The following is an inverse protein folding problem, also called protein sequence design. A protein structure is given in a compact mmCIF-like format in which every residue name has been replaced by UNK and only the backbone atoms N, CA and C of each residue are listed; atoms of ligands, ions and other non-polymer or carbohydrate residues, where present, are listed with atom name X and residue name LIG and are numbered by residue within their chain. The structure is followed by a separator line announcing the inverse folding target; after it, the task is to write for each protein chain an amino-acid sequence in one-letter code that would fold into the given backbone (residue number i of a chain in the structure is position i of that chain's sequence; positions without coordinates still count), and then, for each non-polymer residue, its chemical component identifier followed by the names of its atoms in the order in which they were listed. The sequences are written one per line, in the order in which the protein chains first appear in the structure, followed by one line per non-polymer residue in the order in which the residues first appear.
data_IF_827295268736
#
_entry.id   IF_827295268736
#
_cell.length_a   1.000
_cell.length_b   1.000
_cell.length_c   1.000
_cell.angle_alpha   90.00
_cell.angle_beta   90.00
_cell.angle_gamma   90.00
#
_symmetry.space_group_name_H-M   'P 1'
#
loop_
_entity.id
_entity.type
_entity.pdbx_description
1 polymer ?
#
# COMPACT_ATOMS: atom_id res chain seq x y z
N UNK A 1 -10.28 -19.32 -24.16
CA UNK A 1 -9.50 -17.84 -24.93
C UNK A 1 -7.91 -17.86 -24.38
N UNK A 2 -7.83 -17.12 -25.85
CA UNK A 2 -6.33 -17.79 -26.07
C UNK A 2 -5.44 -16.29 -25.27
N UNK A 3 -4.30 -16.32 -24.73
CA UNK A 3 -3.49 -15.32 -23.67
C UNK A 3 -2.92 -14.81 -25.13
N UNK A 4 -2.97 -13.11 -24.80
CA UNK A 4 -2.58 -12.22 -25.65
C UNK A 4 -0.88 -12.19 -25.76
N UNK A 5 0.12 -11.37 -26.49
CA UNK A 5 1.59 -11.60 -26.34
C UNK A 5 2.00 -11.37 -25.25
N UNK A 6 1.03 -10.07 -24.24
CA UNK A 6 1.42 -9.64 -23.41
C UNK A 6 1.03 -9.75 -21.86
N UNK A 7 0.03 -10.94 -21.98
CA UNK A 7 -0.38 -11.52 -20.82
C UNK A 7 0.91 -12.84 -20.68
N UNK A 8 1.23 -13.66 -22.29
CA UNK A 8 1.82 -14.12 -22.07
C UNK A 8 3.49 -13.89 -21.60
N UNK A 9 3.80 -12.36 -21.90
CA UNK A 9 5.27 -11.92 -21.31
C UNK A 9 5.59 -11.98 -19.54
N UNK A 10 3.77 -11.71 -18.92
CA UNK A 10 4.24 -11.09 -17.81
C UNK A 10 3.67 -12.75 -16.77
N UNK A 11 2.56 -13.31 -17.38
CA UNK A 11 2.91 -14.90 -16.36
C UNK A 11 3.69 -15.77 -16.78
N UNK A 12 4.81 -15.60 -17.70
CA UNK A 12 5.97 -16.35 -17.64
C UNK A 12 5.62 -17.96 -18.46
N UNK A 13 6.31 -18.43 -18.37
CA UNK A 13 5.94 -19.70 -18.97
C UNK A 13 4.95 -20.72 -18.14
N UNK A 14 4.49 -21.38 -19.06
CA UNK A 14 3.56 -23.06 -18.01
C UNK A 14 2.92 -22.18 -16.49
N UNK A 15 1.57 -21.06 -16.96
CA UNK A 15 1.13 -20.63 -16.26
C UNK A 15 0.08 -22.20 -15.88
N UNK A 16 -0.55 -22.20 -14.43
CA UNK A 16 -1.32 -23.45 -14.15
C UNK A 16 -2.75 -22.85 -15.06
N UNK A 17 -3.09 -23.63 -15.89
CA UNK A 17 -4.57 -23.30 -16.57
C UNK A 17 -5.86 -22.62 -16.09
N UNK A 18 -5.97 -23.17 -14.92
CA UNK A 18 -7.25 -22.90 -13.99
C UNK A 18 -7.25 -20.87 -13.36
N UNK A 19 -5.39 -21.18 -13.58
CA UNK A 19 -5.64 -19.27 -12.93
C UNK A 19 -6.21 -18.24 -14.24
N UNK A 20 -5.69 -18.49 -15.85
CA UNK A 20 -5.83 -17.60 -16.50
C UNK A 20 -7.17 -17.97 -17.39
N UNK A 21 -7.72 -19.05 -17.45
CA UNK A 21 -8.95 -19.39 -18.20
C UNK A 21 -10.37 -18.53 -17.74
N UNK A 22 -10.14 -18.36 -16.21
CA UNK A 22 -11.50 -18.19 -15.72
C UNK A 22 -12.01 -16.99 -16.05
N UNK A 23 -13.28 -16.86 -16.26
CA UNK A 23 -13.87 -15.64 -16.96
C UNK A 23 -14.19 -14.50 -15.74
N UNK A 24 -13.82 -14.74 -14.39
CA UNK A 24 -13.62 -13.66 -13.43
C UNK A 24 -12.19 -12.56 -13.90
N UNK A 25 -11.28 -13.19 -15.13
CA UNK A 25 -9.82 -12.36 -14.95
C UNK A 25 -10.38 -11.66 -16.31
N UNK A 26 -10.34 -10.34 -15.88
CA UNK A 26 -10.87 -9.70 -17.21
C UNK A 26 -9.75 -8.70 -17.87
N UNK A 27 -9.24 -8.30 -18.98
CA UNK A 27 -8.12 -7.12 -18.98
C UNK A 27 -8.54 -6.21 -19.14
N UNK A 28 -7.60 -5.52 -18.43
CA UNK A 28 -8.07 -3.91 -18.10
C UNK A 28 -7.92 -2.90 -19.78
N UNK A 29 -9.07 -2.36 -19.60
CA UNK A 29 -9.30 -1.78 -20.57
C UNK A 29 -10.10 -0.54 -20.64
N UNK A 30 -10.22 0.83 -21.11
CA UNK A 30 -8.85 1.41 -21.43
C UNK A 30 -7.70 1.29 -20.78
N UNK A 31 -6.54 1.44 -20.92
CA UNK A 31 -5.30 1.48 -20.21
C UNK A 31 -5.57 2.98 -19.91
N UNK A 32 -5.51 3.54 -18.82
CA UNK A 32 -5.15 5.23 -19.23
C UNK A 32 -3.88 5.66 -19.63
N UNK A 33 -4.01 6.82 -20.59
CA UNK A 33 -2.72 7.29 -21.18
C UNK A 33 -1.68 7.50 -20.37
N UNK A 34 -0.27 6.83 -20.41
CA UNK A 34 0.80 7.35 -20.02
C UNK A 34 0.77 8.71 -19.65
N UNK A 35 1.27 8.88 -17.80
CA UNK A 35 1.01 10.07 -17.45
C UNK A 35 -0.05 10.82 -16.86
N UNK A 36 -0.81 9.99 -17.09
CA UNK A 36 -2.72 10.62 -16.61
C UNK A 36 -2.58 9.82 -15.36
N UNK A 37 -1.54 9.08 -14.65
CA UNK A 37 -1.82 8.59 -13.25
C UNK A 37 -0.79 8.68 -12.45
N UNK A 38 0.17 9.35 -12.43
CA UNK A 38 1.46 10.12 -11.64
C UNK A 38 2.62 9.05 -12.09
N UNK A 39 2.77 8.55 -11.17
CA UNK A 39 3.60 7.61 -11.12
C UNK A 39 3.91 5.92 -11.95
N UNK A 40 3.07 5.74 -13.23
CA UNK A 40 2.72 4.75 -13.79
C UNK A 40 3.14 4.93 -15.64
N UNK A 41 4.11 4.36 -15.70
CA UNK A 41 4.74 3.88 -17.12
C UNK A 41 3.96 2.57 -16.97
N UNK A 42 3.46 2.35 -18.50
CA UNK A 42 2.79 1.17 -18.94
C UNK A 42 3.80 0.04 -19.18
N UNK A 43 4.67 0.19 -19.13
CA UNK A 43 5.99 -1.05 -19.14
C UNK A 43 6.61 -1.62 -18.29
N UNK A 44 6.21 -0.63 -17.12
CA UNK A 44 6.73 -0.78 -15.60
C UNK A 44 5.94 -2.48 -14.72
N UNK A 45 5.31 -3.36 -15.17
CA UNK A 45 4.49 -4.31 -14.46
C UNK A 45 5.40 -4.94 -14.32
N UNK A 46 5.79 -5.72 -13.22
CA UNK A 46 6.43 -6.53 -12.67
C UNK A 46 6.16 -8.21 -13.42
N UNK A 47 7.18 -8.70 -14.02
CA UNK A 47 6.83 -10.42 -14.83
C UNK A 47 6.32 -11.11 -13.52
N UNK A 48 6.54 -12.01 -13.79
CA UNK A 48 6.43 -13.41 -12.76
C UNK A 48 7.64 -13.63 -12.36
N UNK A 49 8.74 -13.64 -13.48
CA UNK A 49 9.89 -13.75 -13.88
C UNK A 49 10.37 -13.38 -12.59
N UNK A 50 10.44 -11.69 -12.67
CA UNK A 50 11.60 -10.42 -12.11
C UNK A 50 10.88 -10.93 -10.46
N UNK A 51 9.81 -11.19 -10.15
CA UNK A 51 8.98 -11.38 -9.16
C UNK A 51 9.95 -12.58 -7.72
N UNK A 52 10.27 -13.60 -8.76
CA UNK A 52 10.50 -15.17 -8.69
C UNK A 52 12.09 -14.62 -8.02
N UNK A 53 13.05 -14.08 -9.06
CA UNK A 53 14.19 -13.39 -9.09
C UNK A 53 14.63 -12.52 -7.66
N UNK A 54 13.03 -11.44 -7.52
CA UNK A 54 13.52 -10.66 -6.18
C UNK A 54 13.74 -11.71 -5.08
N UNK A 55 12.65 -13.14 -4.81
CA UNK A 55 12.60 -14.09 -3.69
C UNK A 55 13.87 -14.68 -3.75
N UNK A 56 14.69 -14.51 -4.77
CA UNK A 56 16.06 -15.31 -4.82
C UNK A 56 17.54 -14.25 -4.09
N UNK A 57 17.04 -13.10 -3.44
CA UNK A 57 17.64 -12.11 -2.87
C UNK A 57 17.77 -12.01 -1.96
N UNK A 58 19.25 -11.61 -1.36
CA UNK A 58 19.60 -11.70 -0.14
C UNK A 58 18.64 -11.09 0.88
N UNK A 59 17.63 -11.65 2.17
CA UNK A 59 16.93 -11.44 2.74
C UNK A 59 17.13 -10.43 3.80
N UNK A 60 18.57 -10.54 3.79
CA UNK A 60 19.08 -9.44 4.82
C UNK A 60 19.97 -8.41 4.33
N UNK A 61 19.83 -8.39 2.99
CA UNK A 61 20.34 -7.10 2.59
C UNK A 61 19.49 -5.77 1.85
N UNK A 62 19.77 -4.77 2.26
CA UNK A 62 18.78 -3.57 2.41
C UNK A 62 18.53 -3.41 1.49
N UNK A 63 17.01 -3.46 1.11
CA UNK A 63 16.16 -3.11 0.38
C UNK A 63 15.83 -4.13 -0.55
N UNK A 64 16.45 -5.44 -0.23
CA UNK A 64 15.74 -6.51 -1.34
C UNK A 64 15.75 -7.62 -0.93
N UNK A 65 14.35 -7.92 -0.91
CA UNK A 65 13.76 -9.68 -0.01
C UNK A 65 13.47 -9.57 1.04
N UNK A 66 13.32 -8.74 1.54
CA UNK A 66 12.36 -8.28 3.09
C UNK A 66 11.20 -8.80 3.19
N UNK A 67 10.23 -8.78 2.19
CA UNK A 67 8.75 -9.75 1.94
C UNK A 67 9.10 -11.11 2.20
N UNK A 68 10.13 -12.12 2.42
CA UNK A 68 10.32 -13.39 1.90
C UNK A 68 9.72 -13.66 3.29
N UNK A 69 9.20 -14.90 3.31
CA UNK A 69 8.30 -15.16 4.15
C UNK A 69 9.57 -16.25 5.18
N UNK A 70 9.29 -15.99 6.22
CA UNK A 70 10.59 -16.80 7.10
C UNK A 70 10.14 -17.61 8.58
N UNK A 71 9.84 -18.38 9.62
CA UNK A 71 9.82 -19.23 9.99
C UNK A 71 9.45 -17.82 11.81
N UNK A 72 10.71 -16.91 11.06
CA UNK A 72 10.72 -15.89 12.25
C UNK A 72 9.59 -14.33 12.21
N UNK A 73 9.06 -14.39 10.53
CA UNK A 73 8.24 -13.23 9.76
C UNK A 73 7.48 -13.97 8.87
N UNK A 74 6.13 -14.65 9.70
CA UNK A 74 4.43 -15.08 9.21
C UNK A 74 3.50 -14.02 9.11
N UNK A 75 3.30 -13.35 9.86
CA UNK A 75 2.33 -12.35 10.36
C UNK A 75 2.32 -10.86 9.97
N UNK A 76 1.29 -10.77 9.73
CA UNK A 76 1.08 -9.00 9.35
C UNK A 76 0.09 -8.45 10.19
N UNK A 77 1.03 -7.67 10.89
CA UNK A 77 0.15 -6.36 11.92
C UNK A 77 -0.63 -5.61 11.04
N UNK A 78 -1.83 -5.12 11.86
CA UNK A 78 -2.68 -4.04 11.09
C UNK A 78 -2.63 -2.89 12.69
N UNK A 79 -2.47 -1.98 12.74
CA UNK A 79 -2.34 -1.14 13.84
C UNK A 79 -3.33 0.22 13.07
N UNK A 80 -3.52 1.03 14.04
CA UNK A 80 -4.42 1.76 14.60
C UNK A 80 -3.89 2.80 14.90
N UNK A 81 -3.87 4.49 14.42
CA UNK A 81 -2.58 5.36 14.71
C UNK A 81 -4.12 6.89 14.90
N UNK A 82 -4.38 6.67 16.04
CA UNK A 82 -5.68 7.91 16.08
C UNK A 82 -4.84 9.38 16.39
N UNK A 83 -5.79 10.49 16.00
CA UNK A 83 -4.97 11.66 16.51
C UNK A 83 -5.42 12.28 17.93
N UNK A 84 -4.46 12.22 18.82
CA UNK A 84 -4.77 12.29 20.67
C UNK A 84 -5.69 14.22 20.52
N UNK A 85 -5.41 14.64 19.06
CA UNK A 85 -6.09 16.00 19.12
C UNK A 85 -7.45 16.14 19.22
N UNK A 86 -8.05 14.81 18.32
CA UNK A 86 -9.40 14.73 17.95
C UNK A 86 -9.88 13.94 19.34
N UNK A 87 -11.16 14.98 19.53
CA UNK A 87 -12.48 14.30 20.41
C UNK A 87 -12.72 12.93 20.83
N UNK A 88 -12.25 12.06 21.69
CA UNK A 88 -13.06 10.91 22.04
C UNK A 88 -13.88 10.97 21.46
N UNK A 89 -14.82 10.07 20.38
CA UNK A 89 -15.90 9.61 20.50
C UNK A 89 -16.07 8.31 20.50
N UNK A 90 -16.72 7.88 21.56
CA UNK A 90 -16.61 6.19 21.66
C UNK A 90 -17.49 5.31 20.51
N UNK A 91 -18.10 5.67 19.93
CA UNK A 91 -19.21 5.15 18.86
C UNK A 91 -17.90 5.20 17.60
N UNK A 92 -17.10 6.12 17.00
CA UNK A 92 -16.53 6.10 16.43
C UNK A 92 -15.23 5.17 16.57
N UNK A 93 -14.71 5.61 17.80
CA UNK A 93 -13.98 4.43 17.98
C UNK A 93 -14.05 3.32 18.22
N UNK A 94 -14.97 2.69 18.68
CA UNK A 94 -15.72 1.09 18.52
C UNK A 94 -15.82 0.78 17.23
N UNK A 95 -16.67 1.34 16.50
CA UNK A 95 -16.42 1.37 14.58
C UNK A 95 -15.32 1.17 14.13
N UNK A 96 -14.21 2.01 14.49
CA UNK A 96 -13.18 2.07 13.77
C UNK A 96 -12.31 0.50 14.21
N UNK A 97 -12.51 0.03 15.29
CA UNK A 97 -11.96 -0.94 15.90
C UNK A 97 -12.75 -2.14 15.15
N UNK A 98 -13.88 -2.21 14.78
CA UNK A 98 -14.53 -3.05 14.30
C UNK A 98 -14.21 -2.94 12.81
N UNK A 99 -14.19 -2.64 12.07
CA UNK A 99 -13.51 -2.29 10.29
C UNK A 99 -12.02 -2.66 10.60
N UNK A 100 -11.54 -2.35 11.65
CA UNK A 100 -9.75 -3.18 11.27
C UNK A 100 -9.75 -4.99 11.59
N UNK A 101 -10.32 -5.14 12.47
CA UNK A 101 -10.88 -6.55 12.43
C UNK A 101 -11.59 -6.97 11.48
N UNK A 102 -12.37 -6.48 10.48
CA UNK A 102 -12.88 -6.91 9.30
C UNK A 102 -12.16 -7.06 8.33
N UNK A 103 -10.79 -5.74 8.65
CA UNK A 103 -9.97 -5.74 7.21
C UNK A 103 -9.03 -6.89 7.79
N UNK A 104 -8.84 -7.08 9.34
CA UNK A 104 -7.77 -8.03 9.49
C UNK A 104 -8.20 -9.64 8.88
N UNK A 105 -9.57 -9.72 8.97
CA UNK A 105 -10.27 -10.88 8.53
C UNK A 105 -9.86 -10.93 7.28
N UNK A 106 -10.34 -9.94 6.29
CA UNK A 106 -10.08 -10.20 4.97
C UNK A 106 -8.65 -10.12 4.14
N UNK A 107 -7.86 -9.64 4.81
CA UNK A 107 -6.33 -9.65 4.50
C UNK A 107 -6.14 -11.05 4.90
N UNK A 108 -6.50 -11.63 5.57
CA UNK A 108 -5.76 -13.03 6.07
C UNK A 108 -6.66 -14.03 4.69
N UNK A 109 -7.58 -13.99 4.78
CA UNK A 109 -8.25 -14.56 3.83
C UNK A 109 -7.92 -14.15 2.27
N UNK A 110 -7.35 -13.05 1.92
CA UNK A 110 -6.77 -12.75 1.10
C UNK A 110 -5.27 -13.44 0.69
N UNK A 111 -4.49 -12.83 1.44
CA UNK A 111 -2.86 -13.10 1.54
C UNK A 111 -2.94 -14.49 1.93
N UNK A 112 -3.94 -15.16 2.77
CA UNK A 112 -3.30 -16.27 3.38
C UNK A 112 -2.25 -16.05 4.64
N UNK A 113 -2.11 -15.09 4.98
CA UNK A 113 -1.17 -15.34 6.30
C UNK A 113 -1.97 -14.59 7.72
N UNK A 114 -1.23 -15.36 8.61
CA UNK A 114 -1.73 -14.97 9.83
C UNK A 114 -2.03 -13.08 10.15
N UNK A 115 -2.94 -12.38 9.95
CA UNK A 115 -3.05 -11.15 10.33
C UNK A 115 -3.82 -11.08 12.22
N UNK A 116 -3.40 -9.89 12.17
CA UNK A 116 -4.05 -9.70 13.84
C UNK A 116 -3.41 -7.88 14.06
N UNK A 117 -5.05 -8.02 14.87
CA UNK A 117 -5.18 -5.97 15.20
C UNK A 117 -4.22 -5.57 16.06
N UNK A 118 -3.23 -4.84 16.29
CA UNK A 118 -2.14 -4.53 17.36
C UNK A 118 -2.74 -3.52 18.16
N UNK A 119 -3.12 -3.44 19.10
CA UNK A 119 -3.48 -2.90 19.91
C UNK A 119 -2.17 -2.21 21.14
N UNK A 120 -1.82 -0.74 20.70
CA UNK A 120 -1.09 -0.52 21.48
C UNK A 120 -1.28 -0.08 23.02
N UNK A 121 -1.14 -1.09 23.97
CA UNK A 121 -1.66 -1.19 24.90
C UNK A 121 -0.28 -1.00 25.86
N UNK A 122 -0.43 -0.18 27.22
CA UNK A 122 0.96 0.06 28.38
C UNK A 122 1.62 1.07 27.63
N UNK A 123 3.15 1.10 28.19
CA UNK A 123 3.91 1.90 28.06
C UNK A 123 4.65 1.65 26.24
N UNK A 124 3.60 0.99 25.80
CA UNK A 124 4.21 0.95 24.11
C UNK A 124 3.51 1.49 23.49
N UNK A 125 2.42 2.82 23.84
CA UNK A 125 1.59 3.49 23.28
C UNK A 125 1.85 4.18 22.27
N UNK A 126 1.73 3.75 20.90
CA UNK A 126 1.62 4.84 19.93
C UNK A 126 1.07 5.78 20.28
N UNK A 127 1.16 7.10 20.34
CA UNK A 127 0.52 8.53 19.99
C UNK A 127 1.08 9.40 19.26
N UNK A 128 0.22 9.50 18.06
CA UNK A 128 0.06 10.78 16.99
C UNK A 128 -0.60 12.11 17.54
N UNK A 129 0.00 13.04 17.55
CA UNK A 129 -0.53 14.42 17.46
C UNK A 129 0.06 15.42 16.16
N UNK A 130 -1.69 14.98 15.51
CA UNK A 130 -1.38 15.35 14.15
C UNK A 130 -0.92 17.26 13.94
N UNK A 131 -1.90 17.99 15.04
CA UNK A 131 -1.68 19.37 15.54
C UNK A 131 0.19 19.31 15.38
N UNK A 132 0.87 19.24 16.06
CA UNK A 132 1.59 19.11 16.29
C UNK A 132 2.90 18.44 15.66
N UNK A 133 2.46 17.42 14.36
CA UNK A 133 2.66 16.56 13.55
C UNK A 133 4.30 15.58 14.51
N UNK A 134 3.88 15.13 15.24
CA UNK A 134 4.92 13.61 16.77
C UNK A 134 4.31 12.73 16.20
N UNK A 135 4.87 12.25 16.47
CA UNK A 135 4.44 10.75 16.85
C UNK A 135 5.42 10.02 17.87
N UNK A 136 4.75 9.74 18.90
CA UNK A 136 5.68 9.08 20.28
C UNK A 136 5.68 7.49 20.02
N UNK A 137 6.49 6.90 20.26
CA UNK A 137 6.66 5.61 20.64
C UNK A 137 7.26 5.73 22.11
N UNK A 138 7.46 3.99 22.27
CA UNK A 138 8.20 3.69 23.75
C UNK A 138 9.74 4.63 23.84
N UNK A 139 10.21 5.35 24.67
CA UNK A 139 11.35 6.78 24.79
C UNK A 139 11.83 7.49 23.38
N UNK A 140 10.84 7.42 22.54
CA UNK A 140 11.02 8.67 20.91
C UNK A 140 9.90 8.99 20.88
N UNK A 141 10.57 10.58 20.17
CA UNK A 141 9.41 11.39 20.06
C UNK A 141 9.93 11.70 18.11
N UNK A 142 9.28 11.43 17.45
CA UNK A 142 9.56 11.52 15.99
C UNK A 142 8.69 12.86 15.40
N UNK A 143 9.43 13.79 14.32
CA UNK A 143 8.73 14.74 13.94
C UNK A 143 8.53 14.51 12.39
N UNK A 144 6.81 14.14 12.79
CA UNK A 144 6.85 14.45 11.36
C UNK A 144 6.20 15.56 10.36
N UNK A 145 7.02 15.27 9.34
CA UNK A 145 6.76 16.63 8.42
C UNK A 145 5.42 17.02 7.95
N UNK A 146 4.14 17.87 8.16
CA UNK A 146 2.99 18.42 7.87
C UNK A 146 3.17 19.89 6.45
N UNK A 147 1.87 18.93 6.05
CA UNK A 147 1.68 20.28 4.78
C UNK A 147 0.29 20.97 5.04
N UNK A 148 0.12 22.05 5.13
CA UNK A 148 -1.29 22.63 5.15
C UNK A 148 -2.31 22.55 3.88
N UNK A 149 -3.08 22.60 3.82
CA UNK A 149 -3.53 22.64 2.10
C UNK A 149 -4.22 23.93 1.95
N UNK A 150 -3.79 24.07 0.88
CA UNK A 150 -4.07 25.60 0.53
C UNK A 150 -5.87 25.62 -0.26
N UNK A 151 -5.97 27.05 0.30
CA UNK A 151 -7.89 26.93 0.35
C UNK A 151 -8.73 26.55 0.80
N UNK A 152 -8.46 25.56 1.88
CA UNK A 152 -9.72 25.44 3.11
C UNK A 152 -10.17 24.53 2.36
N UNK A 153 -9.96 23.80 1.88
CA UNK A 153 -10.71 22.44 1.49
C UNK A 153 -10.71 21.31 2.78
N UNK A 154 -11.86 20.64 2.54
CA UNK A 154 -11.54 19.75 3.52
C UNK A 154 -12.03 20.24 5.22
N UNK A 155 -11.81 19.30 6.29
CA UNK A 155 -11.73 19.28 7.53
C UNK A 155 -10.22 20.75 8.21
N UNK A 156 -9.63 21.12 7.44
CA UNK A 156 -8.63 22.00 7.62
C UNK A 156 -7.46 21.35 8.77
N UNK A 157 -7.36 20.11 8.77
CA UNK A 157 -6.16 19.01 9.23
C UNK A 157 -5.02 19.06 8.39
N UNK A 158 -4.00 19.22 8.57
CA UNK A 158 -2.99 19.36 8.22
C UNK A 158 -2.55 17.92 7.47
N UNK A 159 -2.26 17.50 6.13
CA UNK A 159 -1.89 16.16 5.67
C UNK A 159 -0.26 15.46 6.44
N UNK A 160 -0.41 14.48 6.90
CA UNK A 160 1.20 14.26 7.13
C UNK A 160 2.06 13.57 6.48
N UNK A 161 3.52 13.40 6.49
CA UNK A 161 4.32 12.84 5.68
C UNK A 161 4.51 11.41 5.69
N UNK A 162 4.00 10.88 4.62
CA UNK A 162 4.30 9.50 4.68
C UNK A 162 5.53 8.50 5.32
N UNK A 163 6.67 9.30 4.43
CA UNK A 163 7.94 8.70 4.47
C UNK A 163 8.17 8.94 5.88
N UNK A 164 8.14 9.75 6.54
CA UNK A 164 8.46 10.29 7.89
C UNK A 164 7.33 9.27 9.16
N UNK A 165 6.17 8.58 8.60
CA UNK A 165 5.39 7.59 9.27
C UNK A 165 6.07 6.83 9.20
N UNK A 166 7.07 6.11 7.85
CA UNK A 166 7.46 4.65 7.59
C UNK A 166 8.72 4.64 8.23
N UNK A 167 9.65 5.71 8.61
CA UNK A 167 10.70 5.87 9.17
C UNK A 167 10.18 5.69 10.75
N UNK A 168 9.65 6.39 11.40
CA UNK A 168 8.65 6.27 12.93
C UNK A 168 8.24 4.88 12.90
N UNK A 169 7.77 4.45 12.33
CA UNK A 169 6.82 3.19 12.32
C UNK A 169 7.69 1.61 11.94
N UNK A 170 8.61 1.63 11.01
CA UNK A 170 9.60 0.69 10.57
C UNK A 170 10.18 -0.30 11.78
N UNK A 171 10.70 0.59 13.09
CA UNK A 171 10.62 -0.62 14.35
C UNK A 171 10.26 -1.41 15.11
N UNK A 172 8.94 -0.98 14.22
CA UNK A 172 7.42 -1.37 15.26
C UNK A 172 7.14 -2.84 14.47
N UNK A 173 7.85 -2.70 13.10
CA UNK A 173 7.69 -3.96 11.84
C UNK A 173 8.53 -5.26 12.15
N UNK A 174 9.15 -5.53 13.92
CA UNK A 174 9.64 -6.17 14.09
C UNK A 174 9.73 -7.79 14.09
N UNK A 175 10.02 -9.09 14.39
CA UNK A 175 9.61 -9.89 13.82
C UNK A 175 8.23 -10.42 15.64
N UNK A 176 7.10 -10.83 15.49
CA UNK A 176 7.27 -11.66 14.45
C UNK A 176 6.45 -11.01 12.96
N UNK A 177 6.45 -9.85 13.12
CA UNK A 177 5.38 -9.43 11.19
C UNK A 177 6.66 -9.13 10.38
N UNK A 178 5.93 -9.44 8.94
CA UNK A 178 6.24 -9.86 8.19
C UNK A 178 5.81 -8.14 7.54
N UNK A 179 4.93 -7.74 7.60
CA UNK A 179 4.54 -6.31 7.11
C UNK A 179 3.56 -5.66 8.01
N UNK A 180 3.74 -4.48 8.17
CA UNK A 180 2.56 -3.50 8.99
C UNK A 180 1.96 -2.77 8.40
N UNK A 181 0.36 -2.98 8.33
CA UNK A 181 -0.60 -2.20 7.91
C UNK A 181 -1.13 -1.18 8.81
N UNK A 182 -0.53 0.63 8.55
CA UNK A 182 -1.12 1.38 9.95
C UNK A 182 -1.75 2.43 9.21
N UNK A 183 -3.72 2.16 9.90
CA UNK A 183 -4.84 3.12 9.57
C UNK A 183 -4.23 3.81 10.49
N UNK A 184 -3.99 5.71 9.76
CA UNK A 184 -3.82 6.74 10.12
C UNK A 184 -5.18 7.67 10.17
N UNK A 185 -5.60 8.63 11.20
CA UNK A 185 -6.50 9.11 11.66
C UNK A 185 -6.09 10.84 11.19
N UNK A 186 -5.13 10.99 9.52
CA UNK A 186 -4.70 12.27 9.57
C UNK A 186 -5.13 11.72 8.29
N UNK A 187 -4.88 12.80 6.71
CA UNK A 187 -4.54 13.15 5.95
C UNK A 187 -2.78 12.68 5.69
N UNK A 188 -2.90 12.32 4.39
CA UNK A 188 -1.34 11.81 4.34
C UNK A 188 -0.79 12.48 2.89
N UNK A 189 0.35 12.28 3.18
CA UNK A 189 1.13 13.63 1.50
C UNK A 189 2.58 12.82 1.22
N UNK A 190 2.83 13.09 0.48
CA UNK A 190 4.26 12.88 -0.05
C UNK A 190 4.64 13.86 -0.97
N UNK A 191 6.04 14.35 -0.42
CA UNK A 191 6.62 15.16 -1.39
C UNK A 191 6.15 14.72 -3.01
N UNK A 192 6.53 16.55 -4.04
CA UNK A 192 6.24 16.27 -5.17
C UNK A 192 7.61 16.26 -5.15
N UNK A 193 8.00 15.22 -6.26
CA UNK A 193 9.36 15.77 -6.97
C UNK A 193 9.43 16.82 -7.64
N UNK A 194 10.04 17.93 -7.22
CA UNK A 194 10.31 19.06 -8.50
C UNK A 194 10.89 18.22 -9.81
N UNK A 195 10.09 18.36 -10.39
CA UNK A 195 11.05 17.34 -11.81
C UNK A 195 11.64 18.62 -12.44
N UNK A 196 13.06 18.45 -12.12
CA UNK A 196 14.52 19.45 -13.00
C UNK A 196 14.01 19.77 -14.16
N UNK A 197 13.04 19.80 -15.00
CA UNK A 197 13.15 19.75 -16.28
C UNK A 197 12.56 21.52 -16.05
N UNK A 198 13.62 22.61 -15.83
CA UNK A 198 13.75 23.78 -16.31
C UNK A 198 13.97 23.93 -17.75
N UNK A 199 12.71 23.18 -18.69
CA UNK A 199 12.23 23.76 -19.73
C UNK A 199 11.60 25.38 -20.31
N UNK A 200 12.53 26.31 -20.52
CA UNK A 200 12.40 27.41 -20.49
C UNK A 200 11.27 27.63 -21.72
N UNK A 201 9.53 28.06 -21.18
CA UNK A 201 8.71 28.16 -22.11
C UNK A 201 7.96 29.53 -21.51
N UNK A 202 8.24 29.89 -21.95
CA UNK A 202 7.65 31.93 -21.24
C UNK A 202 6.15 31.44 -21.80
N UNK A 203 5.01 31.18 -20.91
CA UNK A 203 3.79 31.22 -21.24
C UNK A 203 3.41 31.56 -19.40
N UNK A 204 2.47 31.99 -19.15
CA UNK A 204 2.02 32.53 -17.94
C UNK A 204 1.87 31.57 -16.74
N UNK A 205 2.41 32.15 -15.99
CA UNK A 205 2.92 30.97 -14.63
C UNK A 205 1.79 30.85 -13.75
N UNK A 206 1.55 29.32 -14.40
CA UNK A 206 0.96 28.61 -13.41
C UNK A 206 1.17 28.50 -12.03
N UNK A 207 0.25 29.43 -10.72
CA UNK A 207 0.55 28.70 -9.39
C UNK A 207 1.27 27.41 -9.51
N UNK A 208 2.78 27.84 -8.60
CA UNK A 208 3.71 26.70 -8.03
C UNK A 208 2.29 25.77 -7.87
N UNK A 209 2.83 24.29 -8.09
CA UNK A 209 2.18 23.20 -7.32
C UNK A 209 1.84 23.02 -6.33
N UNK A 210 1.05 22.51 -5.22
CA UNK A 210 1.29 22.07 -4.11
C UNK A 210 2.54 21.40 -3.61
N UNK A 211 3.45 21.64 -2.24
CA UNK A 211 4.19 21.08 -1.89
C UNK A 211 4.53 19.44 -1.78
N UNK A 212 2.98 19.34 -1.91
CA UNK A 212 3.01 18.08 -1.62
C UNK A 212 1.72 16.97 -2.41
N UNK A 213 1.57 16.28 -3.10
CA UNK A 213 0.46 15.26 -3.44
C UNK A 213 -0.20 14.55 -2.77
N UNK A 214 -1.29 14.80 -2.22
CA UNK A 214 -2.31 13.62 -1.55
C UNK A 214 -2.24 12.58 -1.77
N UNK A 215 -2.03 11.30 -0.96
CA UNK A 215 -2.11 9.91 -1.34
C UNK A 215 -3.44 9.75 -0.06
N UNK A 216 -4.20 8.44 -0.61
CA UNK A 216 -5.22 7.96 0.34
C UNK A 216 -4.21 6.37 1.51
N UNK A 217 -3.67 6.07 0.46
CA UNK A 217 -2.15 4.47 1.29
C UNK A 217 -0.97 4.94 0.15
N UNK A 218 0.41 4.41 1.14
CA UNK A 218 1.10 4.63 0.09
C UNK A 218 1.77 3.05 1.41
N UNK A 219 3.02 2.35 0.73
CA UNK A 219 3.77 1.08 1.10
C UNK A 219 5.31 1.83 0.75
N UNK A 220 6.27 1.50 1.68
CA UNK A 220 7.57 1.40 1.79
C UNK A 220 8.05 -0.15 1.43
N UNK A 221 9.12 -0.71 0.87
CA UNK A 221 9.64 -2.12 0.69
C UNK A 221 10.43 -1.80 2.19
N UNK A 222 9.95 -1.30 2.95
CA UNK A 222 10.68 -1.42 4.59
C UNK A 222 9.72 -1.98 5.38
N UNK A 223 8.67 -2.89 4.77
CA UNK A 223 7.34 -3.51 5.81
C UNK A 223 6.26 -2.59 5.99
N UNK A 224 6.01 -1.30 5.83
CA UNK A 224 4.84 -0.39 6.22
C UNK A 224 4.41 -0.32 5.36
N UNK A 225 2.91 -0.01 5.61
CA UNK A 225 2.42 0.76 4.59
C UNK A 225 1.31 1.59 5.74
N UNK A 226 0.78 2.67 5.26
CA UNK A 226 0.27 3.93 5.90
C UNK A 226 -1.24 4.49 5.33
N UNK A 227 -2.54 3.97 5.42
CA UNK A 227 -4.16 4.50 4.83
C UNK A 227 -4.27 5.23 5.95
N UNK A 228 -4.57 6.69 5.00
CA UNK A 228 -5.48 7.28 5.74
C UNK A 228 -7.32 6.95 6.05
N UNK A 229 -7.57 7.66 7.29
CA UNK A 229 -8.92 7.29 7.59
C UNK A 229 -9.22 8.27 7.42
N UNK A 230 -10.32 8.56 6.56
CA UNK A 230 -10.92 9.77 6.17
C UNK A 230 -12.68 9.55 7.20
N UNK A 231 -13.15 10.37 8.32
CA UNK A 231 -14.23 10.16 9.01
C UNK A 231 -15.20 9.40 7.96
N UNK A 232 -15.28 10.10 6.96
CA UNK A 232 -16.46 9.18 5.83
C UNK A 232 -15.90 8.52 4.73
N UNK A 233 -15.01 7.46 5.13
CA UNK A 233 -14.28 6.54 3.94
C UNK A 233 -15.38 5.79 3.40
N UNK A 234 -15.64 5.23 2.57
CA UNK A 234 -16.25 4.17 1.81
C UNK A 234 -15.51 2.52 2.15
N UNK A 235 -15.84 1.83 2.71
CA UNK A 235 -14.92 0.88 3.58
C UNK A 235 -14.76 -0.21 2.41
N UNK A 236 -15.03 -0.27 1.31
CA UNK A 236 -14.87 -0.73 0.17
C UNK A 236 -13.73 -0.02 -0.65
N UNK A 237 -13.49 0.72 -0.46
CA UNK A 237 -12.07 2.23 -1.11
C UNK A 237 -11.35 1.74 0.27
N UNK A 238 -11.51 1.83 0.86
CA UNK A 238 -10.36 2.11 1.97
C UNK A 238 -9.99 0.93 2.40
N UNK A 239 -10.38 -0.69 2.47
CA UNK A 239 -10.08 -1.83 2.43
C UNK A 239 -9.35 -2.03 1.28
N UNK A 240 -9.75 -1.82 -0.53
CA UNK A 240 -9.01 -1.65 -1.37
C UNK A 240 -7.54 -1.33 -1.67
N UNK A 241 -8.09 -0.21 -0.90
CA UNK A 241 -6.43 1.05 -0.52
C UNK A 241 -5.26 0.05 0.21
N UNK A 242 -5.76 -0.34 1.14
CA UNK A 242 -5.26 -1.07 2.40
C UNK A 242 -4.69 -2.28 1.85
N UNK A 243 -5.13 -3.07 1.19
CA UNK A 243 -5.39 -4.47 0.70
C UNK A 243 -4.00 -4.59 -0.42
N UNK A 244 -4.32 -3.21 -1.05
CA UNK A 244 -3.49 -2.69 -2.17
C UNK A 244 -1.96 -2.28 -1.50
N UNK A 245 -1.82 -1.62 -0.88
CA UNK A 245 -0.43 -1.48 -0.09
C UNK A 245 0.10 -2.24 0.58
N UNK A 246 -1.04 -3.14 1.23
CA UNK A 246 -0.58 -4.77 2.08
C UNK A 246 0.36 -5.09 1.10
N UNK A 247 0.21 -5.31 -0.10
CA UNK A 247 0.61 -6.16 -1.39
C UNK A 247 2.14 -5.55 -2.08
N UNK A 248 1.96 -4.32 -2.18
CA UNK A 248 3.28 -3.45 -2.19
C UNK A 248 4.48 -3.64 -1.39
N UNK A 249 3.67 -4.19 0.49
CA UNK A 249 4.92 -4.43 1.48
C UNK A 249 5.42 -6.28 1.45
N UNK A 250 4.57 -7.00 0.81
CA UNK A 250 5.00 -8.24 0.17
C UNK A 250 5.78 -8.28 -1.15
N UNK A 251 6.16 -7.23 -1.75
CA UNK A 251 6.63 -7.10 -2.53
C UNK A 251 6.15 -7.11 -4.32
N UNK A 252 4.93 -6.98 -4.37
CA UNK A 252 3.73 -6.67 -5.43
C UNK A 252 4.01 -5.21 -5.97
N UNK A 253 4.34 -5.08 -7.16
CA UNK A 253 4.36 -4.13 -7.92
C UNK A 253 3.06 -3.82 -8.82
N UNK A 254 2.54 -2.91 -9.04
CA UNK A 254 1.38 -2.73 -9.97
C UNK A 254 1.13 -3.58 -11.32
N UNK A 255 0.11 -3.77 -11.52
CA UNK A 255 -0.42 -4.75 -12.41
C UNK A 255 -1.38 -4.02 -13.85
N UNK A 256 -1.09 -3.87 -14.68
CA UNK A 256 -1.71 -3.22 -16.26
C UNK A 256 -2.26 -3.64 -17.03
N UNK A 257 -2.01 -5.65 -16.82
CA UNK A 257 -2.71 -5.87 -18.05
C UNK A 257 -4.04 -6.58 -17.72
N UNK A 258 -4.05 -6.80 -16.26
CA UNK A 258 -5.81 -6.95 -16.06
C UNK A 258 -6.36 -5.93 -14.75
N UNK A 259 -7.95 -5.89 -14.80
CA UNK A 259 -8.55 -5.04 -14.09
C UNK A 259 -8.13 -6.21 -12.45
N UNK A 260 -7.84 -5.55 -11.85
CA UNK A 260 -7.26 -6.21 -10.23
C UNK A 260 -6.78 -5.49 -8.90
N UNK A 261 -6.77 -5.57 -8.07
CA UNK A 261 -6.44 -5.13 -7.21
C UNK A 261 -5.21 -3.95 -7.15
N UNK A 262 -4.10 -4.77 -8.03
CA UNK A 262 -2.83 -4.02 -8.15
C UNK A 262 -2.87 -3.07 -9.31
N UNK A 263 -4.54 -2.51 -9.82
CA UNK A 263 -4.01 -1.52 -10.61
C UNK A 263 -3.84 -0.04 -10.11
N UNK A 264 -2.96 0.79 -10.84
CA UNK A 264 -2.87 1.99 -10.21
C UNK A 264 -3.53 2.58 -10.06
N UNK A 265 -3.44 3.67 -9.47
CA UNK A 265 -4.17 4.56 -8.59
C UNK A 265 -5.00 5.39 -10.15
N UNK A 266 -6.37 5.75 -10.11
CA UNK A 266 -6.77 5.93 -10.72
C UNK A 266 -7.48 5.18 -11.81
N UNK A 267 -6.91 3.98 -11.56
CA UNK A 267 -7.58 2.94 -13.00
C UNK A 267 -9.10 2.62 -12.34
N UNK A 268 -10.23 2.65 -12.94
CA UNK A 268 -11.37 2.17 -12.45
C UNK A 268 -11.65 1.98 -11.25
N UNK A 269 -12.83 1.71 -10.52
CA UNK A 269 -13.57 1.50 -9.61
C UNK A 269 -12.38 0.84 -8.54
N UNK A 270 -12.36 0.99 -7.83
CA UNK A 270 -11.92 -0.14 -6.67
C UNK A 270 -12.04 -1.61 -7.02
N UNK A 271 -11.23 -2.41 -7.39
CA UNK A 271 -11.32 -3.95 -7.43
C UNK A 271 -10.91 -4.62 -6.54
N UNK A 272 -11.35 -5.37 -5.78
CA UNK A 272 -10.91 -6.39 -4.97
C UNK A 272 -10.58 -7.85 -5.59
N UNK A 273 -10.46 -8.16 -6.62
CA UNK A 273 -9.70 -9.57 -7.38
C UNK A 273 -8.20 -9.31 -7.74
N UNK A 274 -7.84 -9.91 -7.28
CA UNK A 274 -6.42 -10.22 -7.75
C UNK A 274 -6.42 -10.95 -8.99
N UNK A 275 -5.35 -10.65 -10.28
CA UNK A 275 -4.80 -11.25 -11.59
C UNK A 275 -4.47 -12.46 -11.34
N UNK A 276 -4.54 -13.16 -12.50
CA UNK A 276 -3.83 -14.61 -12.37
C UNK A 276 -2.42 -14.45 -12.57
N UNK A 277 -1.60 -13.44 -12.83
CA UNK A 277 -0.33 -12.73 -12.49
C UNK A 277 0.04 -12.59 -10.72
N UNK A 278 -1.04 -11.48 -10.14
CA UNK A 278 -0.67 -11.46 -8.86
C UNK A 278 -1.26 -12.68 -8.24
N UNK A 279 -2.05 -14.02 -8.26
CA UNK A 279 -2.55 -15.06 -7.83
C UNK A 279 -1.15 -15.84 -8.22
N UNK A 280 -0.29 -15.84 -9.03
CA UNK A 280 0.96 -17.25 -8.70
C UNK A 280 1.85 -16.54 -8.45
N UNK A 281 1.98 -14.99 -7.76
CA UNK A 281 3.40 -14.79 -7.36
C UNK A 281 2.55 -14.90 -5.69
N UNK A 282 1.11 -15.06 -5.71
CA UNK A 282 1.02 -15.40 -4.19
C UNK A 282 1.34 -16.79 -3.53
N UNK A 283 0.89 -17.77 -4.55
CA UNK A 283 1.36 -19.34 -4.69
C UNK A 283 2.37 -19.27 -4.33
N UNK A 284 3.83 -18.59 -5.02
CA UNK A 284 5.20 -18.85 -4.72
C UNK A 284 5.84 -18.31 -3.57
N UNK A 285 4.94 -17.43 -3.32
CA UNK A 285 5.02 -16.65 -1.85
C UNK A 285 4.95 -17.80 -0.57
N UNK A 286 3.86 -18.28 -0.88
CA UNK A 286 3.80 -19.75 0.15
C UNK A 286 4.19 -20.81 -0.25
N UNK A 287 5.38 -21.13 -1.20
CA UNK A 287 6.14 -21.76 -1.31
C UNK A 287 5.12 -22.74 -2.05
N UNK A 288 4.57 -23.02 -2.32
CA UNK A 288 3.70 -23.90 -3.25
C UNK A 288 4.38 -23.54 -5.13
N UNK A 289 4.97 -25.24 -5.07
CA UNK A 289 5.63 -25.47 -6.37
C UNK A 289 4.99 -25.73 -7.14
N UNK A 290 5.18 -25.52 -8.29
CA UNK A 290 4.47 -25.31 -9.79
C UNK A 290 4.98 -26.78 -10.80
N UNK A 291 3.61 -27.65 -9.94
CA UNK A 291 4.14 -29.22 -10.59
C UNK A 291 4.86 -28.87 -12.28
N UNK A 292 6.18 -29.62 -12.28
CA UNK A 292 6.37 -29.91 -14.07
C UNK A 292 7.13 -28.06 -14.42
N UNK A 293 7.82 -27.56 -13.43
CA UNK A 293 9.18 -26.73 -13.65
C UNK A 293 10.30 -27.28 -13.36
#
# INVERSE_FOLDING_TARGET
MAMNKRQKKYLGPNPPSCIWTDKLFKPLHPLPPPGSLGDYEVDDEQSFAEFKEMGKRNPNAEGTGRWKLTPQRRKIGVLHLPDRGARADSAAAARTAQNLADFAQLLRAYVGLETEVLSPTGGDALALDVARGTLRTQGYEYSIARWTRPGGGGDGRPALNVFHLFDALAPHAAPPYLALIAFVDAPLGEPEEEDDDEGEQGGARRPPPPPYREVLGRACGDRVACVALPEHADLRELFATAAHEALHTLGFDHCTTWACLMNPSGCARPCLTLSPLNLRKLLLLHGVREEGA
#
